data_IF_115159650544
#
_entry.id   IF_115159650544
#
_cell.length_a   1.000
_cell.length_b   1.000
_cell.length_c   1.000
_cell.angle_alpha   90.00
_cell.angle_beta   90.00
_cell.angle_gamma   90.00
#
_symmetry.space_group_name_H-M   'P 1'
#
loop_
_entity.id
_entity.type
_entity.pdbx_description
1 polymer ?
#
# COMPACT_ATOMS: atom_id res chain seq x y z
N UNK A 1 -27.03 -3.19 -14.45
CA UNK A 1 -27.72 -4.62 -14.23
C UNK A 1 -26.81 -5.82 -13.93
N UNK A 2 -25.20 -5.83 -14.94
CA UNK A 2 -24.11 -6.87 -14.31
C UNK A 2 -23.37 -6.33 -13.06
N UNK A 3 -23.39 -5.33 -12.54
CA UNK A 3 -22.96 -5.34 -11.08
C UNK A 3 -24.27 -5.92 -10.04
N UNK A 4 -24.83 -5.67 -9.81
CA UNK A 4 -25.91 -6.28 -9.03
C UNK A 4 -26.26 -7.63 -9.40
N UNK A 5 -25.82 -8.08 -10.33
CA UNK A 5 -26.03 -9.55 -10.56
C UNK A 5 -24.76 -10.15 -10.12
N UNK A 6 -23.07 -9.24 -10.36
CA UNK A 6 -22.41 -9.73 -9.75
C UNK A 6 -22.25 -9.98 -8.23
N UNK A 7 -22.82 -9.17 -7.47
CA UNK A 7 -23.35 -8.81 -5.86
C UNK A 7 -24.02 -10.13 -5.85
N UNK A 8 -25.38 -10.60 -6.17
CA UNK A 8 -26.37 -11.31 -5.93
C UNK A 8 -25.33 -12.58 -6.13
N UNK A 9 -24.63 -12.94 -6.85
CA UNK A 9 -24.28 -14.14 -7.23
C UNK A 9 -22.62 -14.49 -6.41
N UNK A 10 -22.48 -13.53 -6.14
CA UNK A 10 -21.29 -13.76 -4.76
C UNK A 10 -22.13 -14.46 -3.42
N UNK A 11 -23.55 -13.68 -3.44
CA UNK A 11 -24.18 -14.50 -2.16
C UNK A 11 -24.81 -15.92 -2.59
N UNK A 12 -25.00 -16.38 -4.26
CA UNK A 12 -25.42 -17.02 -4.45
C UNK A 12 -24.62 -18.67 -4.31
N UNK A 13 -23.17 -18.18 -4.58
CA UNK A 13 -22.17 -19.12 -4.97
C UNK A 13 -21.86 -19.44 -3.99
N UNK A 14 -21.62 -20.94 -2.64
CA UNK A 14 -21.46 -21.10 -1.99
C UNK A 14 -20.09 -20.90 -1.18
N UNK A 15 -19.40 -21.51 -2.29
CA UNK A 15 -17.69 -21.09 -2.54
C UNK A 15 -17.16 -19.66 -2.77
N UNK A 16 -17.94 -18.98 -3.28
CA UNK A 16 -17.14 -17.23 -2.75
C UNK A 16 -17.81 -16.52 -2.14
N UNK A 17 -18.76 -16.74 -1.72
CA UNK A 17 -19.37 -16.65 -0.19
C UNK A 17 -18.56 -16.81 1.12
N UNK A 18 -17.77 -17.87 1.13
CA UNK A 18 -17.03 -18.27 1.86
C UNK A 18 -15.59 -18.00 1.96
N UNK A 19 -15.41 -17.48 0.97
CA UNK A 19 -14.32 -16.44 0.43
C UNK A 19 -13.38 -15.33 0.50
N UNK A 20 -15.54 -14.81 0.17
CA UNK A 20 -15.78 -13.23 0.98
C UNK A 20 -15.63 -13.24 2.31
N UNK A 21 -16.37 -13.89 2.92
CA UNK A 21 -16.53 -14.00 4.48
C UNK A 21 -15.39 -14.22 4.94
N UNK A 22 -14.10 -15.03 4.77
CA UNK A 22 -13.05 -15.22 5.30
C UNK A 22 -12.38 -13.77 4.85
N UNK A 23 -12.25 -13.31 3.82
CA UNK A 23 -11.82 -12.29 3.49
C UNK A 23 -12.01 -11.06 4.32
N UNK A 24 -13.41 -10.54 4.56
CA UNK A 24 -14.00 -9.50 5.29
C UNK A 24 -13.17 -10.11 6.95
N UNK A 25 -13.48 -11.41 7.38
CA UNK A 25 -13.06 -11.70 8.90
C UNK A 25 -11.88 -11.63 8.78
N UNK A 26 -10.32 -11.25 8.36
CA UNK A 26 -9.30 -10.89 8.28
C UNK A 26 -9.18 -9.67 8.05
N UNK A 27 -9.60 -8.82 7.51
CA UNK A 27 -9.57 -7.65 7.06
C UNK A 27 -10.50 -6.96 8.89
N UNK A 28 -11.09 -7.30 9.23
CA UNK A 28 -12.06 -7.45 10.50
C UNK A 28 -10.82 -7.59 11.76
N UNK A 29 -10.03 -8.42 11.58
CA UNK A 29 -9.01 -9.07 12.62
C UNK A 29 -7.66 -8.07 12.42
N UNK A 30 -7.64 -6.96 11.05
CA UNK A 30 -6.54 -6.55 10.74
C UNK A 30 -7.12 -4.63 11.52
N UNK A 31 -8.14 -4.72 11.50
CA UNK A 31 -8.40 -3.39 12.08
C UNK A 31 -8.52 -3.41 13.35
N UNK A 32 -8.99 -4.63 14.08
CA UNK A 32 -8.78 -5.35 15.33
C UNK A 32 -7.46 -4.73 16.07
N UNK A 33 -6.38 -5.25 15.03
CA UNK A 33 -5.33 -5.00 15.82
C UNK A 33 -4.51 -3.37 15.58
N UNK A 34 -5.05 -2.70 14.86
CA UNK A 34 -5.05 -1.12 14.76
C UNK A 34 -5.34 -0.56 15.75
N UNK A 35 -6.47 -0.97 16.62
CA UNK A 35 -6.55 -0.15 18.15
C UNK A 35 -6.07 -0.74 19.25
N UNK A 36 -4.98 -1.77 18.89
CA UNK A 36 -3.91 -2.13 19.74
C UNK A 36 -2.62 -1.15 19.81
N UNK A 37 -2.65 -0.30 21.07
CA UNK A 37 -1.61 0.89 21.05
C UNK A 37 0.25 -0.18 21.47
N UNK A 38 0.67 0.52 20.45
CA UNK A 38 2.16 -0.40 21.13
C UNK A 38 2.85 0.54 22.69
N UNK A 39 2.92 -0.84 23.47
CA UNK A 39 3.40 -0.60 24.69
C UNK A 39 4.45 0.42 25.12
N UNK A 40 4.38 1.60 26.02
CA UNK A 40 5.33 2.39 26.33
C UNK A 40 4.89 3.70 25.74
N UNK A 41 3.91 3.95 24.93
CA UNK A 41 3.74 5.14 24.64
C UNK A 41 2.69 6.14 24.99
N UNK A 42 2.76 7.25 24.94
CA UNK A 42 1.71 8.02 25.22
C UNK A 42 1.04 8.74 24.01
N UNK A 43 0.32 7.84 23.89
CA UNK A 43 -0.85 7.83 22.36
C UNK A 43 -1.09 9.58 22.23
N UNK A 44 -1.51 10.51 23.38
CA UNK A 44 -2.20 11.54 23.01
C UNK A 44 -1.44 12.86 22.86
N UNK A 45 0.16 12.63 23.03
CA UNK A 45 1.05 13.20 22.71
C UNK A 45 1.79 12.81 21.69
N UNK A 46 1.58 11.86 21.25
CA UNK A 46 1.93 11.37 19.57
C UNK A 46 0.57 12.02 18.89
N UNK A 47 -0.12 11.82 19.05
CA UNK A 47 -1.44 12.27 17.90
C UNK A 47 -1.27 13.68 17.75
N UNK A 48 -0.66 14.52 18.62
CA UNK A 48 -0.47 16.35 18.75
C UNK A 48 0.64 16.48 17.96
N UNK A 49 1.89 15.11 18.46
CA UNK A 49 2.89 15.67 17.62
C UNK A 49 2.52 15.52 16.00
N UNK A 50 1.49 14.31 15.59
CA UNK A 50 1.54 13.89 14.49
C UNK A 50 0.29 14.85 13.88
N UNK A 51 -0.61 15.73 14.20
CA UNK A 51 -1.42 16.62 14.09
C UNK A 51 -0.42 17.68 13.29
N UNK A 52 0.64 18.19 13.87
CA UNK A 52 1.58 19.39 13.65
C UNK A 52 2.44 19.47 12.49
N UNK A 53 2.31 17.50 12.23
CA UNK A 53 3.04 17.04 10.88
C UNK A 53 2.70 16.57 9.71
N UNK A 54 1.23 16.87 10.16
CA UNK A 54 0.26 15.76 8.81
C UNK A 54 -0.26 16.28 7.51
N UNK A 55 0.56 17.55 7.52
CA UNK A 55 1.32 18.08 6.04
C UNK A 55 2.07 17.67 5.21
N UNK A 56 2.98 16.52 6.32
CA UNK A 56 4.17 15.75 5.53
C UNK A 56 3.91 14.66 4.91
N UNK A 57 5.03 13.88 4.71
CA UNK A 57 4.95 12.72 4.46
C UNK A 57 4.52 11.82 5.35
N UNK A 58 4.55 12.02 6.53
CA UNK A 58 4.01 11.22 7.91
C UNK A 58 2.59 10.69 7.56
N UNK A 59 1.67 11.68 6.78
CA UNK A 59 0.48 11.97 6.80
C UNK A 59 0.00 11.11 5.18
N UNK A 60 0.50 10.89 4.37
CA UNK A 60 1.04 10.48 3.36
C UNK A 60 1.26 9.01 3.76
N UNK A 61 2.10 8.26 4.56
CA UNK A 61 2.42 7.18 5.04
C UNK A 61 0.85 6.69 5.52
N UNK A 62 0.37 7.43 6.52
CA UNK A 62 -0.72 7.30 8.03
C UNK A 62 -2.39 6.94 6.71
N UNK A 63 -2.19 7.21 5.48
CA UNK A 63 -3.35 6.98 4.78
C UNK A 63 -2.75 5.29 4.27
N UNK A 64 -1.71 5.51 3.75
CA UNK A 64 -1.71 4.05 3.17
C UNK A 64 -1.52 2.96 4.45
N UNK A 65 -0.82 3.67 6.05
CA UNK A 65 -1.20 2.63 7.11
C UNK A 65 -2.75 2.95 7.75
N UNK A 66 -3.59 3.41 7.25
CA UNK A 66 -5.19 2.84 7.47
C UNK A 66 -5.35 3.74 9.04
N UNK A 67 -4.32 4.78 9.33
CA UNK A 67 -4.68 5.50 10.51
C UNK A 67 -3.50 4.95 11.63
N UNK A 68 -2.92 4.13 11.02
CA UNK A 68 -1.59 3.21 12.42
C UNK A 68 -0.93 3.28 13.11
N UNK A 69 -0.17 4.74 11.20
CA UNK A 69 1.14 5.48 11.99
C UNK A 69 0.66 6.66 13.39
N UNK A 70 -0.52 7.45 12.78
CA UNK A 70 -1.29 8.39 13.96
C UNK A 70 -1.66 7.85 15.34
N UNK A 71 -1.67 6.55 15.10
CA UNK A 71 -2.61 6.01 16.58
C UNK A 71 -0.88 4.99 17.51
N UNK A 72 0.19 4.95 16.52
CA UNK A 72 1.05 4.65 16.93
C UNK A 72 0.79 2.81 17.31
N UNK A 73 0.24 1.99 16.63
CA UNK A 73 -0.01 0.36 17.21
C UNK A 73 0.98 0.30 16.33
N UNK A 74 0.70 -1.43 17.47
CA UNK A 74 1.45 -2.99 16.73
C UNK A 74 1.56 -3.49 15.78
N UNK A 75 0.52 -2.20 14.53
CA UNK A 75 0.33 -2.27 13.06
C UNK A 75 1.05 -0.40 12.32
N UNK A 76 1.75 -0.14 13.18
CA UNK A 76 2.11 1.18 12.52
C UNK A 76 3.12 1.31 11.33
N UNK A 77 3.85 0.21 10.88
CA UNK A 77 4.33 0.29 9.87
C UNK A 77 3.55 -0.69 8.90
N UNK A 78 2.15 -0.97 8.90
CA UNK A 78 1.94 -1.42 7.74
C UNK A 78 2.33 -2.69 7.35
N UNK A 79 1.57 -2.60 6.17
CA UNK A 79 2.97 -3.57 4.97
C UNK A 79 3.62 -3.04 4.40
N UNK A 80 4.05 -1.83 4.63
CA UNK A 80 4.95 -0.87 4.23
C UNK A 80 6.58 -1.96 3.89
N UNK A 81 6.70 -2.34 4.90
CA UNK A 81 8.30 -3.82 4.91
C UNK A 81 8.30 -4.40 3.73
N UNK A 82 6.84 -4.68 3.84
CA UNK A 82 6.48 -6.40 2.51
C UNK A 82 6.86 -5.45 0.60
N UNK A 83 6.27 -3.81 1.24
CA UNK A 83 5.64 -3.66 -0.53
C UNK A 83 7.59 -3.19 -0.68
N UNK A 84 8.14 -2.80 0.08
CA UNK A 84 9.59 -2.49 0.24
C UNK A 84 10.66 -3.40 -0.47
N UNK A 85 10.32 -4.66 0.55
CA UNK A 85 10.81 -5.63 0.22
C UNK A 85 10.33 -6.70 -1.36
N UNK A 86 9.45 -6.46 -1.57
CA UNK A 86 9.23 -6.72 -2.96
C UNK A 86 9.25 -5.71 -3.78
N UNK A 87 9.84 -4.79 -4.24
CA UNK A 87 10.22 -3.65 -4.89
C UNK A 87 11.93 -4.09 -5.10
N UNK A 88 12.30 -4.11 -3.89
CA UNK A 88 13.86 -4.04 -4.44
C UNK A 88 13.78 -5.92 -5.00
N UNK A 89 13.66 -6.82 -4.69
CA UNK A 89 13.73 -7.96 -5.40
C UNK A 89 13.26 -7.94 -6.94
N UNK A 90 12.09 -7.23 -6.73
CA UNK A 90 11.56 -6.86 -8.23
C UNK A 90 12.76 -5.63 -9.22
N UNK A 91 13.41 -4.74 -8.70
CA UNK A 91 14.27 -4.76 -9.22
C UNK A 91 15.50 -5.67 -9.21
N UNK A 92 15.93 -6.29 -8.13
CA UNK A 92 17.12 -6.71 -8.56
C UNK A 92 16.91 -7.92 -9.32
N UNK A 93 15.45 -8.54 -9.73
CA UNK A 93 15.38 -9.69 -10.73
C UNK A 93 15.81 -9.05 -12.11
N UNK A 94 15.99 -7.39 -12.19
CA UNK A 94 16.33 -7.03 -13.62
C UNK A 94 17.81 -6.93 -13.77
N UNK A 95 18.28 -6.47 -12.72
CA UNK A 95 19.95 -6.21 -12.23
C UNK A 95 21.02 -7.66 -11.97
N UNK A 96 20.20 -8.62 -11.59
CA UNK A 96 20.93 -9.99 -11.39
C UNK A 96 20.54 -11.02 -12.17
N UNK A 97 20.95 -11.43 -13.29
CA UNK A 97 20.84 -12.35 -14.13
C UNK A 97 20.34 -13.68 -13.53
N UNK A 98 20.64 -14.16 -12.33
CA UNK A 98 20.35 -15.39 -11.91
C UNK A 98 19.27 -15.37 -10.99
N UNK A 99 18.60 -14.31 -10.65
CA UNK A 99 16.91 -13.93 -9.84
C UNK A 99 16.51 -13.75 -10.81
N UNK A 100 16.85 -13.25 -12.27
CA UNK A 100 16.39 -13.03 -13.45
C UNK A 100 15.31 -14.74 -14.10
N UNK A 101 16.66 -15.75 -14.24
CA UNK A 101 16.50 -16.92 -14.28
C UNK A 101 15.43 -17.37 -13.51
N UNK A 102 15.70 -17.55 -11.88
CA UNK A 102 14.93 -17.92 -11.00
C UNK A 102 13.38 -17.19 -11.64
N UNK A 103 13.01 -16.28 -12.23
CA UNK A 103 11.89 -15.64 -12.01
C UNK A 103 11.41 -15.97 -13.72
N UNK A 104 12.09 -16.67 -14.75
CA UNK A 104 11.60 -17.32 -15.57
C UNK A 104 11.31 -18.90 -15.44
N UNK A 105 11.76 -19.55 -14.00
CA UNK A 105 11.69 -20.76 -13.86
C UNK A 105 10.10 -21.22 -13.88
N UNK A 106 9.26 -20.30 -13.92
CA UNK A 106 7.59 -20.72 -13.48
C UNK A 106 7.03 -20.11 -12.22
N UNK A 107 6.34 -21.51 -11.63
CA UNK A 107 5.57 -21.12 -10.01
C UNK A 107 6.47 -21.72 -9.40
N UNK A 108 7.63 -22.77 -9.07
CA UNK A 108 9.02 -22.91 -8.25
C UNK A 108 9.71 -21.81 -7.96
N UNK A 109 10.16 -21.01 -9.30
CA UNK A 109 11.33 -19.84 -9.00
C UNK A 109 9.98 -18.81 -8.32
N UNK A 110 8.57 -18.18 -8.66
CA UNK A 110 7.94 -17.32 -8.10
C UNK A 110 7.71 -17.61 -7.25
N UNK A 111 7.41 -18.85 -5.95
CA UNK A 111 7.85 -18.76 -4.56
C UNK A 111 9.03 -18.66 -4.10
N UNK A 112 10.12 -19.21 -4.70
CA UNK A 112 11.16 -18.75 -3.82
C UNK A 112 11.64 -17.24 -3.90
N UNK A 113 11.15 -16.50 -4.61
CA UNK A 113 11.33 -15.50 -5.08
C UNK A 113 10.38 -14.62 -3.67
N UNK A 114 9.33 -14.84 -3.69
CA UNK A 114 8.39 -14.78 -2.65
C UNK A 114 8.94 -15.08 -1.23
N UNK A 115 9.45 -16.48 -0.78
CA UNK A 115 10.43 -16.69 0.05
C UNK A 115 11.17 -15.54 0.39
N UNK A 116 12.05 -15.30 -0.55
CA UNK A 116 13.17 -14.30 -0.08
C UNK A 116 12.40 -12.83 0.06
N UNK A 117 11.24 -12.54 -0.61
CA UNK A 117 10.93 -11.15 -0.08
C UNK A 117 10.57 -11.32 1.02
N UNK A 118 9.94 -12.33 1.88
CA UNK A 118 9.42 -12.49 3.31
C UNK A 118 10.66 -12.47 4.25
N UNK A 119 11.76 -13.11 4.07
CA UNK A 119 13.02 -12.70 4.85
C UNK A 119 13.50 -11.38 4.69
N UNK A 120 13.19 -10.68 3.20
CA UNK A 120 13.84 -9.79 3.12
C UNK A 120 13.01 -8.58 4.22
N UNK A 121 11.65 -8.55 4.47
CA UNK A 121 10.32 -8.04 4.80
C UNK A 121 10.89 -7.75 6.44
N UNK A 122 11.01 -9.00 7.12
CA UNK A 122 11.46 -9.39 8.44
C UNK A 122 12.79 -8.62 8.62
N UNK A 123 13.68 -8.70 7.86
CA UNK A 123 14.86 -7.87 8.23
C UNK A 123 14.75 -6.48 8.37
N UNK A 124 13.63 -5.90 6.81
CA UNK A 124 13.56 -4.54 7.17
C UNK A 124 12.70 -3.72 7.94
N UNK A 125 11.68 -4.98 8.39
CA UNK A 125 10.96 -4.32 9.70
C UNK A 125 11.52 -4.31 10.87
N UNK A 126 12.54 -5.34 10.99
CA UNK A 126 13.38 -5.04 12.53
C UNK A 126 14.40 -3.70 12.25
N UNK A 127 14.99 -3.46 11.12
CA UNK A 127 15.94 -1.90 10.87
C UNK A 127 14.73 -0.76 11.07
N UNK A 128 13.79 -0.90 10.38
CA UNK A 128 12.57 0.33 10.65
C UNK A 128 12.06 0.47 11.83
N UNK A 129 11.40 -1.09 12.56
CA UNK A 129 10.73 -0.77 13.76
C UNK A 129 12.39 -0.05 14.71
N UNK A 130 13.65 -0.31 14.79
CA UNK A 130 14.86 -0.16 15.72
C UNK A 130 14.54 1.30 15.15
N UNK A 131 14.83 2.02 13.87
CA UNK A 131 14.93 3.25 13.89
C UNK A 131 14.04 3.89 14.63
N UNK A 132 12.77 3.61 14.29
CA UNK A 132 11.36 4.39 15.00
C UNK A 132 11.40 4.47 16.30
N UNK A 133 11.82 3.45 16.98
CA UNK A 133 12.03 3.02 18.41
C UNK A 133 13.05 4.07 19.24
N UNK A 134 13.81 4.06 18.41
CA UNK A 134 15.42 5.34 18.82
C UNK A 134 15.06 6.60 18.24
N UNK A 135 14.36 6.66 17.01
CA UNK A 135 13.72 8.27 16.88
C UNK A 135 12.76 8.67 18.20
N UNK A 136 12.11 7.64 18.13
CA UNK A 136 10.73 8.15 19.64
C UNK A 136 11.68 8.29 20.60
N UNK A 137 12.34 7.93 21.08
CA UNK A 137 13.00 8.10 22.93
C UNK A 137 14.41 9.01 22.31
N UNK A 138 15.05 9.46 21.30
CA UNK A 138 15.00 11.21 21.17
C UNK A 138 14.37 11.94 20.99
N UNK A 139 13.24 11.93 20.94
CA UNK A 139 11.98 12.95 20.66
C UNK A 139 11.86 13.36 22.03
N UNK A 140 11.96 14.98 22.44
CA UNK A 140 11.90 15.75 23.54
C UNK A 140 10.18 16.39 23.49
N UNK A 141 9.70 15.55 24.83
CA UNK A 141 8.21 15.69 24.58
C UNK A 141 7.77 14.21 25.97
N UNK A 142 8.44 13.21 26.12
CA UNK A 142 7.51 12.63 27.13
C UNK A 142 6.67 11.73 26.32
N UNK A 143 6.85 11.37 25.55
CA UNK A 143 6.25 10.46 24.57
C UNK A 143 6.09 9.48 24.72
N UNK A 144 7.61 8.62 25.15
CA UNK A 144 7.71 7.57 25.83
C UNK A 144 8.11 7.56 27.31
N UNK A 145 7.31 6.62 27.82
CA UNK A 145 6.82 6.41 29.48
C UNK A 145 8.21 6.24 30.29
N UNK A 146 8.94 5.41 29.66
CA UNK A 146 10.02 5.14 30.00
C UNK A 146 11.40 4.87 29.15
N UNK A 147 11.98 6.20 29.11
CA UNK A 147 13.00 5.78 27.90
C UNK A 147 14.52 4.64 28.30
N UNK A 148 14.66 3.85 27.99
CA UNK A 148 15.75 2.86 27.97
C UNK A 148 15.57 1.42 26.87
N UNK A 149 16.81 0.71 27.04
CA UNK A 149 17.13 -0.69 25.74
C UNK A 149 16.02 -1.57 25.97
N UNK A 150 15.09 -1.80 27.01
CA UNK A 150 14.29 -2.40 27.14
C UNK A 150 12.56 -2.03 26.59
N UNK A 151 12.44 -0.98 26.50
CA UNK A 151 11.05 0.12 25.53
C UNK A 151 11.87 -0.36 24.18
N UNK A 152 12.83 0.02 23.89
CA UNK A 152 13.67 -0.41 22.09
C UNK A 152 13.71 -1.78 21.82
N UNK A 153 13.49 -2.45 22.76
CA UNK A 153 13.65 -4.58 22.35
C UNK A 153 12.09 -4.78 22.29
N UNK A 154 11.50 -4.14 23.24
CA UNK A 154 9.63 -3.92 23.06
C UNK A 154 8.95 -3.66 21.46
N UNK A 155 9.34 -2.71 21.98
CA UNK A 155 8.69 -1.55 20.49
C UNK A 155 9.26 -2.52 19.11
N UNK A 156 10.66 -2.87 18.97
CA UNK A 156 11.17 -4.02 17.89
C UNK A 156 10.53 -4.74 17.66
N UNK A 157 10.09 -6.14 19.15
CA UNK A 157 9.26 -7.09 18.59
C UNK A 157 7.90 -6.63 18.52
N UNK A 158 7.42 -5.95 19.33
CA UNK A 158 5.61 -5.51 18.77
C UNK A 158 5.42 -5.44 17.84
N UNK A 159 6.56 -4.25 17.00
CA UNK A 159 6.41 -3.80 15.32
C UNK A 159 6.62 -4.65 14.66
N UNK A 160 8.21 -5.54 14.91
CA UNK A 160 7.99 -6.20 13.83
C UNK A 160 7.11 -7.48 13.94
N UNK A 161 7.05 -8.31 14.70
CA UNK A 161 5.84 -9.30 15.14
C UNK A 161 4.46 -8.54 14.16
N UNK A 162 4.08 -7.16 14.18
CA UNK A 162 3.04 -7.03 13.88
C UNK A 162 3.07 -6.87 12.39
N UNK A 163 3.85 -6.41 11.63
CA UNK A 163 4.48 -6.45 10.26
C UNK A 163 4.02 -7.80 10.20
N UNK A 164 4.88 -8.87 10.59
CA UNK A 164 4.84 -10.16 10.01
C UNK A 164 3.27 -10.34 10.04
N UNK A 165 2.97 -10.57 11.10
CA UNK A 165 1.15 -10.93 10.72
C UNK A 165 0.50 -10.07 10.21
N UNK A 166 0.79 -9.17 9.72
CA UNK A 166 -0.08 -8.52 8.56
C UNK A 166 0.24 -9.22 7.74
N UNK A 167 1.49 -9.62 6.65
CA UNK A 167 2.01 -9.92 5.42
C UNK A 167 1.59 -11.14 5.42
N UNK A 168 1.46 -12.59 6.66
CA UNK A 168 0.59 -13.31 7.05
C UNK A 168 -0.57 -13.59 6.55
N UNK A 169 -1.33 -12.10 6.66
CA UNK A 169 -2.77 -12.33 7.00
C UNK A 169 -3.37 -11.88 5.38
N UNK A 170 -2.54 -11.01 5.10
CA UNK A 170 -2.23 -10.38 3.45
C UNK A 170 -2.22 -12.02 2.41
N UNK A 171 -1.01 -12.89 2.85
CA UNK A 171 -0.80 -14.16 1.95
C UNK A 171 -2.22 -15.23 1.88
N UNK A 172 -3.01 -14.97 3.32
CA UNK A 172 -3.95 -15.94 3.68
C UNK A 172 -5.14 -15.57 3.07
N UNK A 173 -5.27 -14.22 2.83
CA UNK A 173 -6.31 -13.60 2.07
C UNK A 173 -6.05 -14.19 0.19
N UNK A 174 -4.95 -13.97 0.10
CA UNK A 174 -4.45 -14.22 -1.49
C UNK A 174 -5.14 -16.02 -1.64
N UNK A 175 -4.28 -16.24 -0.74
CA UNK A 175 -4.43 -18.25 -1.05
C UNK A 175 -6.09 -18.72 -1.02
N UNK A 176 -7.08 -18.00 0.02
CA UNK A 176 -7.96 -18.65 0.42
C UNK A 176 -9.62 -17.60 -0.04
N UNK A 177 -8.83 -16.01 0.08
CA UNK A 177 -10.05 -15.19 -0.23
C UNK A 177 -10.04 -15.35 -1.52
N UNK A 178 -10.42 -13.50 -1.85
CA UNK A 178 -10.56 -13.39 -2.94
C UNK A 178 -9.80 -12.08 -3.70
N UNK A 179 -9.22 -12.33 -4.72
CA UNK A 179 -7.95 -11.38 -4.85
C UNK A 179 -6.33 -11.54 -4.40
N UNK A 180 -6.02 -9.78 -4.88
CA UNK A 180 -4.88 -10.24 -3.82
C UNK A 180 -4.53 -9.67 -2.63
N UNK A 181 -4.26 -9.96 -1.23
CA UNK A 181 -4.32 -9.61 -0.11
C UNK A 181 -3.96 -8.44 0.17
N UNK A 182 -2.58 -8.06 -0.32
CA UNK A 182 -2.16 -7.38 0.52
C UNK A 182 -2.71 -6.23 -0.53
N UNK A 183 -2.88 -6.25 -1.83
CA UNK A 183 -3.97 -4.69 -2.56
C UNK A 183 -4.95 -5.06 -1.62
N UNK A 184 -5.62 -5.65 -0.94
CA UNK A 184 -6.86 -5.16 0.03
C UNK A 184 -6.83 -4.77 1.31
N UNK A 185 -5.61 -4.86 1.71
CA UNK A 185 -4.94 -4.43 2.90
C UNK A 185 -5.15 -3.11 2.63
N UNK A 186 -3.85 -2.27 2.26
CA UNK A 186 -3.74 -1.06 1.73
C UNK A 186 -5.27 -0.48 1.22
N UNK A 187 -5.84 -0.72 0.26
CA UNK A 187 -7.69 -0.65 0.14
C UNK A 187 -8.69 -0.23 1.38
N UNK A 188 -8.58 -0.96 2.42
CA UNK A 188 -8.99 -1.44 3.29
C UNK A 188 -8.52 0.12 4.11
N UNK A 189 -7.19 0.15 4.51
CA UNK A 189 -6.59 1.26 5.39
C UNK A 189 -6.70 2.64 4.19
N UNK A 190 -7.05 2.87 3.75
CA UNK A 190 -7.37 4.02 2.60
C UNK A 190 -8.72 4.60 2.71
N UNK A 191 -9.91 3.17 2.57
CA UNK A 191 -11.56 3.55 2.87
C UNK A 191 -11.27 3.73 3.95
N UNK A 192 -10.94 3.24 5.09
CA UNK A 192 -11.20 4.05 6.63
C UNK A 192 -11.14 5.60 6.40
N UNK A 193 -10.28 6.44 5.77
CA UNK A 193 -10.06 7.24 5.97
C UNK A 193 -10.62 7.64 5.76
N UNK A 194 -11.65 7.57 4.73
CA UNK A 194 -12.56 8.38 3.76
C UNK A 194 -14.01 8.85 4.50
N UNK A 195 -14.72 7.89 5.58
CA UNK A 195 -15.26 8.77 6.76
C UNK A 195 -14.89 10.16 7.40
N UNK A 196 -13.93 9.79 7.83
CA UNK A 196 -12.83 11.03 8.68
C UNK A 196 -13.22 12.48 7.66
N UNK A 197 -12.66 11.83 6.63
CA UNK A 197 -12.41 13.39 5.57
C UNK A 197 -13.79 13.55 5.01
N UNK A 198 -14.65 13.22 5.30
CA UNK A 198 -16.19 13.52 4.99
C UNK A 198 -16.80 14.16 6.09
N UNK A 199 -16.11 13.77 7.54
CA UNK A 199 -16.91 14.47 8.47
C UNK A 199 -15.56 16.21 8.32
N UNK A 200 -14.22 15.99 8.20
CA UNK A 200 -13.49 16.93 8.34
C UNK A 200 -14.33 17.84 7.13
N UNK A 201 -14.83 17.57 5.85
CA UNK A 201 -15.50 18.44 4.49
C UNK A 201 -16.74 19.22 5.18
N UNK A 202 -17.53 18.35 5.98
CA UNK A 202 -18.83 18.46 6.85
C UNK A 202 -18.55 19.77 7.40
N UNK A 203 -17.59 19.62 8.79
CA UNK A 203 -16.92 20.43 9.62
C UNK A 203 -16.77 21.77 8.83
N UNK A 204 -16.06 21.94 7.79
CA UNK A 204 -15.08 22.82 7.43
C UNK A 204 -16.17 24.03 6.93
N UNK A 205 -17.01 23.15 6.29
CA UNK A 205 -18.18 24.27 5.62
C UNK A 205 -19.25 24.15 6.14
N UNK A 206 -19.79 23.65 6.51
CA UNK A 206 -21.03 24.00 8.07
C UNK A 206 -20.75 24.52 9.39
N UNK A 207 -19.63 24.27 10.04
CA UNK A 207 -19.46 24.40 11.36
C UNK A 207 -18.71 25.21 11.47
N UNK A 208 -17.44 25.95 11.06
CA UNK A 208 -16.67 26.50 10.65
C UNK A 208 -16.21 27.84 9.64
N UNK A 209 -17.31 27.43 8.75
CA UNK A 209 -17.90 28.67 7.52
C UNK A 209 -16.34 28.66 6.59
N UNK A 210 -15.27 27.97 7.09
CA UNK A 210 -13.78 28.28 6.18
C UNK A 210 -14.14 28.23 4.57
N UNK A 211 -14.19 27.38 4.29
CA UNK A 211 -14.88 26.69 3.06
C UNK A 211 -15.96 26.98 2.24
N UNK A 212 -16.47 27.74 1.47
CA UNK A 212 -16.87 28.46 0.60
C UNK A 212 -17.94 27.29 -0.24
N UNK A 213 -18.98 27.32 -0.82
CA UNK A 213 -19.81 26.81 -1.17
C UNK A 213 -19.02 26.04 -2.99
N UNK A 214 -18.23 27.25 -3.17
CA UNK A 214 -17.49 27.05 -4.78
C UNK A 214 -16.52 26.12 -4.71
N UNK A 215 -15.65 25.73 -3.36
CA UNK A 215 -14.81 25.50 -3.35
C UNK A 215 -15.00 23.98 -2.91
N UNK A 216 -16.01 23.61 -2.11
CA UNK A 216 -16.73 22.51 -2.28
C UNK A 216 -17.48 21.61 -3.27
N UNK A 217 -18.17 22.49 -4.60
CA UNK A 217 -18.17 22.20 -5.64
C UNK A 217 -17.23 21.56 -6.45
N UNK A 218 -16.55 22.46 -6.30
CA UNK A 218 -15.06 22.20 -7.43
C UNK A 218 -14.02 20.85 -7.03
N UNK A 219 -14.38 20.75 -5.70
CA UNK A 219 -13.69 19.21 -5.35
C UNK A 219 -14.46 18.37 -5.72
N UNK A 220 -15.80 18.47 -5.16
CA UNK A 220 -16.77 17.42 -5.74
C UNK A 220 -16.58 16.66 -7.20
N UNK A 221 -16.33 17.88 -8.23
CA UNK A 221 -16.27 18.08 -9.47
C UNK A 221 -15.26 17.63 -10.32
N UNK A 222 -14.08 17.94 -9.63
CA UNK A 222 -12.90 17.06 -9.43
C UNK A 222 -12.62 15.51 -9.20
N UNK A 223 -13.08 15.42 -8.14
CA UNK A 223 -13.19 13.68 -7.94
C UNK A 223 -14.05 12.81 -8.59
N UNK A 224 -14.97 13.59 -9.71
CA UNK A 224 -16.03 12.74 -10.45
C UNK A 224 -15.22 13.01 -11.91
N UNK A 225 -14.28 14.09 -12.14
CA UNK A 225 -13.33 13.94 -12.97
C UNK A 225 -12.02 12.82 -12.94
N UNK A 226 -11.43 12.91 -12.13
CA UNK A 226 -10.16 12.66 -11.93
C UNK A 226 -10.56 10.63 -11.89
N UNK A 227 -12.48 9.85 -11.19
CA UNK A 227 -12.57 9.03 -10.90
C UNK A 227 -13.24 8.67 -12.72
N UNK A 228 -13.33 9.80 -13.71
CA UNK A 228 -14.19 9.60 -14.89
C UNK A 228 -13.26 9.09 -15.89
N UNK A 229 -11.80 10.29 -15.75
CA UNK A 229 -10.64 9.69 -16.49
C UNK A 229 -9.57 8.54 -16.12
N UNK A 230 -9.64 8.02 -15.09
CA UNK A 230 -9.12 7.02 -14.63
C UNK A 230 -10.24 5.59 -15.23
N UNK A 231 -11.87 6.00 -15.47
CA UNK A 231 -12.39 4.68 -15.73
C UNK A 231 -11.75 4.64 -17.44
N UNK A 232 -11.86 5.90 -18.08
CA UNK A 232 -11.77 6.06 -19.97
C UNK A 232 -10.59 5.15 -19.73
N UNK A 233 -9.44 5.67 -19.05
CA UNK A 233 -7.79 5.45 -19.36
C UNK A 233 -7.77 3.39 -19.00
N UNK A 234 -8.77 3.00 -17.72
CA UNK A 234 -8.68 1.83 -17.57
C UNK A 234 -9.12 0.64 -18.73
N UNK A 235 -10.31 0.89 -19.38
CA UNK A 235 -11.45 0.91 -20.36
C UNK A 235 -10.48 1.09 -21.46
N UNK A 236 -9.71 1.43 -21.91
CA UNK A 236 -8.94 2.02 -22.90
C UNK A 236 -8.48 0.82 -23.40
N UNK A 237 -8.75 0.31 -24.26
CA UNK A 237 -8.42 -1.13 -24.97
C UNK A 237 -8.13 -1.12 -26.61
N UNK A 238 -6.93 -1.30 -27.27
CA UNK A 238 -6.28 -1.13 -28.43
C UNK A 238 -6.63 -2.91 -28.92
N UNK A 239 -7.79 -3.01 -29.94
CA UNK A 239 -7.74 -4.52 -30.57
C UNK A 239 -6.97 -4.93 -31.70
N UNK A 240 -6.00 -5.02 -31.84
CA UNK A 240 -5.78 -5.93 -32.69
C UNK A 240 -5.78 -6.90 -33.27
N UNK A 241 -5.93 -7.22 -34.29
CA UNK A 241 -6.52 -8.46 -35.24
C UNK A 241 -5.41 -8.88 -35.63
N UNK A 242 -5.78 -10.42 -34.80
CA UNK A 242 -5.17 -11.74 -35.71
C UNK A 242 -5.68 -12.70 -35.85
N UNK A 243 -5.09 -13.35 -37.01
CA UNK A 243 -5.83 -14.51 -37.91
C UNK A 243 -5.43 -15.81 -37.35
N UNK A 244 -5.81 -16.38 -37.02
CA UNK A 244 -5.65 -18.07 -36.76
C UNK A 244 -5.57 -18.44 -37.79
N UNK A 245 -4.50 -19.10 -38.13
CA UNK A 245 -4.15 -20.34 -39.31
C UNK A 245 -5.31 -21.11 -39.81
N UNK A 246 -5.80 -21.14 -41.34
CA UNK A 246 -7.07 -21.54 -41.92
C UNK A 246 -6.60 -22.96 -42.11
N UNK A 247 -6.98 -24.00 -41.70
CA UNK A 247 -7.29 -25.26 -42.10
C UNK A 247 -8.36 -25.60 -43.01
N UNK A 248 -7.75 -25.79 -44.45
CA UNK A 248 -8.06 -26.37 -45.47
C UNK A 248 -8.02 -27.54 -45.33
N UNK A 249 -9.42 -28.31 -45.64
CA UNK A 249 -9.76 -29.65 -45.65
C UNK A 249 -10.33 -29.79 -46.78
N UNK A 250 -10.20 -30.24 -47.97
CA UNK A 250 -11.45 -30.76 -49.10
C UNK A 250 -11.10 -29.18 -50.23
N UNK A 251 -12.31 -29.40 -50.45
CA UNK A 251 -12.37 -27.56 -51.12
C UNK A 251 -13.43 -26.72 -50.05
N UNK A 252 -13.20 -27.01 -49.22
CA UNK A 252 -14.18 -26.18 -48.58
C UNK A 252 -12.67 -26.06 -46.88
N UNK A 253 -12.50 -24.35 -47.17
CA UNK A 253 -11.50 -23.96 -46.21
C UNK A 253 -12.69 -23.37 -44.94
N UNK A 254 -12.54 -24.46 -43.65
CA UNK A 254 -13.33 -24.69 -42.45
C UNK A 254 -12.08 -23.71 -41.35
N UNK A 255 -12.68 -22.99 -40.77
CA UNK A 255 -11.62 -22.17 -39.17
C UNK A 255 -11.26 -20.81 -40.16
N UNK A 256 -11.03 -19.79 -39.19
CA UNK A 256 -10.57 -18.55 -39.23
C UNK A 256 -11.41 -17.34 -39.28
N UNK A 257 -11.99 -17.86 -38.19
CA UNK A 257 -12.58 -16.36 -37.00
C UNK A 257 -11.55 -15.63 -37.24
N UNK A 258 -11.91 -14.19 -37.41
CA UNK A 258 -10.98 -13.29 -37.01
C UNK A 258 -11.13 -12.99 -35.60
N UNK A 259 -10.04 -13.58 -35.05
CA UNK A 259 -10.06 -12.43 -33.36
C UNK A 259 -9.23 -11.57 -33.21
N UNK A 260 -9.73 -10.72 -32.16
CA UNK A 260 -8.76 -9.49 -32.06
C UNK A 260 -7.81 -10.13 -30.61
N UNK A 261 -6.74 -9.48 -30.29
CA UNK A 261 -5.99 -9.39 -29.24
C UNK A 261 -6.10 -8.10 -28.50
N UNK A 262 -6.63 -8.22 -27.46
CA UNK A 262 -6.84 -6.55 -26.56
C UNK A 262 -5.58 -6.42 -25.99
N UNK A 263 -5.12 -5.07 -26.84
CA UNK A 263 -4.12 -4.70 -25.45
C UNK A 263 -4.68 -3.35 -24.64
N UNK A 264 -4.70 -3.63 -23.32
CA UNK A 264 -5.37 -2.44 -22.52
C UNK A 264 -3.79 -1.46 -22.78
N UNK A 265 -4.54 -0.02 -22.28
CA UNK A 265 -3.67 1.17 -22.21
C UNK A 265 -2.74 0.75 -21.18
N UNK A 266 -3.16 0.79 -19.56
CA UNK A 266 -2.61 0.33 -18.43
C UNK A 266 -2.70 -1.16 -18.57
N UNK A 267 -1.71 -2.60 -18.45
CA UNK A 267 -1.66 -4.00 -17.74
C UNK A 267 -1.28 -3.65 -16.46
N UNK A 268 -0.38 -2.88 -16.00
CA UNK A 268 -0.08 -2.95 -14.42
C UNK A 268 -1.13 -2.73 -13.24
N UNK A 269 -2.60 -2.10 -13.70
CA UNK A 269 -3.46 -1.65 -13.00
C UNK A 269 -2.94 -1.04 -11.65
N UNK A 270 -2.87 -1.20 -10.08
CA UNK A 270 -2.41 -0.83 -9.12
C UNK A 270 -1.24 -0.76 -8.74
N UNK A 271 -0.38 -2.16 -9.27
CA UNK A 271 1.08 -2.19 -9.08
C UNK A 271 1.93 -0.97 -9.17
N UNK A 272 1.86 -0.05 -10.42
CA UNK A 272 2.94 0.69 -10.67
C UNK A 272 2.68 1.69 -9.63
N UNK A 273 1.42 2.05 -9.67
CA UNK A 273 0.95 3.34 -8.46
C UNK A 273 2.16 3.26 -7.30
N UNK A 274 1.52 2.18 -6.38
CA UNK A 274 2.11 1.52 -5.23
C UNK A 274 3.60 1.51 -5.26
N UNK A 275 4.44 1.07 -6.62
CA UNK A 275 6.07 0.91 -6.49
C UNK A 275 6.19 2.69 -6.85
N UNK A 276 5.55 3.52 -7.57
CA UNK A 276 5.94 4.88 -7.51
C UNK A 276 5.91 5.79 -5.84
N UNK A 277 5.04 5.61 -5.18
CA UNK A 277 4.32 6.00 -3.95
C UNK A 277 5.86 5.94 -3.13
N UNK A 278 6.06 4.13 -3.22
CA UNK A 278 7.35 3.35 -2.33
C UNK A 278 8.17 3.94 -2.61
N UNK A 279 8.93 4.02 -3.86
CA UNK A 279 10.08 4.65 -4.21
C UNK A 279 10.16 6.26 -3.66
N UNK A 280 9.35 7.05 -3.85
CA UNK A 280 9.48 8.30 -3.04
C UNK A 280 9.48 8.08 -2.09
N UNK A 281 8.56 7.37 -1.28
CA UNK A 281 8.96 6.97 0.54
C UNK A 281 9.94 6.89 1.11
N UNK A 282 11.25 5.73 -0.09
CA UNK A 282 12.29 5.20 0.84
C UNK A 282 13.44 6.24 0.74
N UNK A 283 13.65 7.26 0.29
CA UNK A 283 14.76 8.40 0.57
C UNK A 283 14.27 9.14 2.23
N UNK A 284 13.06 9.50 2.32
CA UNK A 284 12.58 9.96 3.09
C UNK A 284 12.75 9.22 4.50
N UNK A 285 12.01 8.26 4.25
CA UNK A 285 12.62 6.91 5.61
C UNK A 285 13.69 7.27 5.70
N UNK A 286 15.16 7.27 5.22
CA UNK A 286 16.34 7.06 5.67
C UNK A 286 16.89 8.37 6.31
N UNK A 287 16.26 8.72 5.39
CA UNK A 287 16.43 10.45 6.22
C UNK A 287 16.20 11.22 7.90
N UNK A 288 15.28 10.00 8.03
CA UNK A 288 15.09 10.06 10.13
C UNK A 288 15.89 9.28 10.12
N UNK A 289 16.61 8.39 9.51
CA UNK A 289 17.47 7.32 10.76
C UNK A 289 18.46 8.38 11.34
N UNK A 290 19.10 7.95 12.30
CA UNK A 290 19.79 8.86 13.01
C UNK A 290 21.19 8.86 12.86
N UNK A 291 21.29 7.92 12.03
CA UNK A 291 22.76 7.52 11.18
C UNK A 291 23.15 8.63 9.68
N UNK A 292 21.85 8.72 9.21
CA UNK A 292 21.90 9.31 8.12
C UNK A 292 21.56 11.11 8.65
N UNK A 293 20.85 11.53 9.77
CA UNK A 293 20.71 12.62 10.04
C UNK A 293 22.04 13.42 10.57
N UNK A 294 22.84 12.71 11.45
CA UNK A 294 23.65 13.55 11.65
C UNK A 294 25.08 13.62 10.47
N UNK A 295 24.72 13.42 9.22
CA UNK A 295 26.22 13.44 8.48
C UNK A 295 25.12 14.66 7.50
N UNK A 296 25.44 15.73 7.28
CA UNK A 296 24.98 16.81 6.79
C UNK A 296 25.22 16.58 4.86
N UNK A 297 25.77 16.22 4.84
CA UNK A 297 25.93 16.05 2.67
C UNK A 297 24.87 14.93 2.64
N UNK A 298 24.73 13.57 3.10
CA UNK A 298 23.33 12.93 2.90
C UNK A 298 21.87 13.26 3.54
N UNK A 299 21.82 14.36 4.41
CA UNK A 299 20.24 14.67 5.12
C UNK A 299 20.26 15.73 3.74
N UNK A 300 21.53 16.93 3.50
CA UNK A 300 21.25 17.23 2.20
C UNK A 300 20.82 16.90 0.94
N UNK A 301 21.54 16.01 0.38
CA UNK A 301 21.17 15.17 -0.65
C UNK A 301 19.17 14.67 -0.53
N UNK A 302 19.14 13.91 0.41
CA UNK A 302 17.75 13.38 0.54
C UNK A 302 16.73 14.17 1.04
N UNK A 303 17.10 15.55 1.30
CA UNK A 303 16.45 16.65 1.57
C UNK A 303 15.79 17.49 -0.08
N UNK A 304 16.96 17.22 -0.87
CA UNK A 304 16.80 18.27 -2.09
C UNK A 304 15.50 16.92 -3.23
N UNK A 305 15.30 15.66 -2.31
CA UNK A 305 14.35 14.55 -2.93
C UNK A 305 13.14 14.72 -2.13
N UNK A 306 13.27 15.49 -0.73
CA UNK A 306 11.93 15.74 -0.33
C UNK A 306 10.73 16.12 -0.89
N UNK A 307 9.31 15.89 -0.89
CA UNK A 307 8.47 16.30 -0.92
C UNK A 307 8.45 17.69 -1.30
N UNK A 308 7.83 19.00 -2.26
CA UNK A 308 7.63 20.22 -2.12
C UNK A 308 8.96 20.60 -3.11
N UNK A 309 10.02 20.03 -3.30
CA UNK A 309 11.08 20.56 -4.03
C UNK A 309 11.17 20.42 -5.06
N UNK A 310 11.45 20.97 -6.12
CA UNK A 310 11.32 20.63 -7.66
C UNK A 310 12.04 19.12 -8.28
N UNK A 311 13.01 18.93 -8.09
CA UNK A 311 13.49 16.82 -7.90
C UNK A 311 12.25 16.51 -7.68
N UNK A 312 11.57 16.27 -6.79
CA UNK A 312 10.77 15.64 -6.39
C UNK A 312 9.60 15.37 -8.05
N UNK A 313 9.23 16.40 -8.17
CA UNK A 313 8.04 16.30 -9.52
C UNK A 313 8.88 16.07 -10.80
N UNK A 314 9.93 16.07 -11.12
CA UNK A 314 10.87 15.80 -11.72
C UNK A 314 11.28 14.23 -12.32
#
# INVERSE_FOLDING_TARGET
MKFLEAIANVFRIPDLRKRVLFTLALLAVYRLGGHIPTPGINITRWEQFFEQNAGSIFGFFDLFAGGNIRRLTIFALGIMPYITSSIILQLLTVVIPSLEKLQKEGELGRRKITQYTRYLTVVLATIQSFTIAMSLQAMQGNIVISPGPGFIFLTVVSLTTGTAFIMWLGEQISERGVGNGMSLIIFTGIVVGLPGAIENIYTNVFVTREWGAITLLLILLMMIAVVAFIVLVERGERRIPVQYAKRVVGRRVMGGQSTHMPLKVNAGGVIPVIFASSILAFPQTLATMPAVRNNSWLNGMLQAIAHGQPLYYL
#
